data_IF_496006434379
#
_entry.id   IF_496006434379
#
_cell.length_a   1.000
_cell.length_b   1.000
_cell.length_c   1.000
_cell.angle_alpha   90.00
_cell.angle_beta   90.00
_cell.angle_gamma   90.00
#
_symmetry.space_group_name_H-M   'P 1'
#
loop_
_entity.id
_entity.type
_entity.pdbx_description
1 polymer ?
#
# COMPACT_ATOMS: atom_id res chain seq x y z
N UNK A 1 48.68 -34.68 -14.85
CA UNK A 1 47.32 -33.98 -15.30
C UNK A 1 46.53 -35.29 -15.61
N UNK A 2 45.03 -35.09 -15.35
CA UNK A 2 44.21 -35.70 -15.19
C UNK A 2 43.28 -36.20 -16.64
N UNK A 3 43.65 -37.51 -17.01
CA UNK A 3 43.19 -37.87 -18.63
C UNK A 3 41.65 -37.90 -18.86
N UNK A 4 41.38 -37.56 -17.77
CA UNK A 4 39.31 -37.58 -18.01
C UNK A 4 39.16 -39.00 -18.28
N UNK A 5 39.73 -39.95 -17.80
CA UNK A 5 39.37 -41.49 -19.01
C UNK A 5 38.79 -42.23 -17.10
N UNK A 6 37.91 -43.27 -17.47
CA UNK A 6 37.27 -43.62 -16.70
C UNK A 6 37.02 -45.33 -17.63
N UNK A 7 37.79 -46.26 -16.74
CA UNK A 7 38.07 -48.13 -17.57
C UNK A 7 38.55 -47.50 -18.99
N UNK A 8 39.41 -47.10 -18.61
CA UNK A 8 40.12 -46.65 -20.64
C UNK A 8 39.18 -45.52 -21.33
N UNK A 9 38.29 -45.25 -21.26
CA UNK A 9 37.43 -44.61 -21.99
C UNK A 9 37.42 -43.50 -21.58
N UNK A 10 37.55 -42.09 -22.56
CA UNK A 10 37.47 -40.70 -22.31
C UNK A 10 36.00 -40.31 -21.89
N UNK A 11 36.09 -39.15 -21.11
CA UNK A 11 34.55 -38.75 -20.56
C UNK A 11 34.76 -37.86 -20.22
N UNK A 12 33.75 -36.94 -20.43
CA UNK A 12 33.39 -35.48 -20.19
C UNK A 12 33.82 -35.09 -18.92
N UNK A 13 34.27 -33.56 -18.64
CA UNK A 13 34.40 -33.50 -16.76
C UNK A 13 33.30 -33.35 -16.12
N UNK A 14 31.96 -33.32 -16.85
CA UNK A 14 30.81 -33.56 -15.98
C UNK A 14 30.62 -35.09 -15.55
N UNK A 15 30.75 -35.78 -16.49
CA UNK A 15 30.62 -37.22 -16.35
C UNK A 15 32.13 -37.90 -15.46
N UNK A 16 33.51 -36.97 -15.13
CA UNK A 16 34.34 -37.56 -14.41
C UNK A 16 33.39 -36.80 -12.84
N UNK A 17 33.04 -36.18 -12.85
CA UNK A 17 32.94 -35.56 -11.47
C UNK A 17 31.68 -36.62 -11.06
N UNK A 18 30.69 -36.68 -11.84
CA UNK A 18 29.25 -37.57 -11.48
C UNK A 18 30.15 -39.25 -11.03
N UNK A 19 31.13 -39.60 -11.82
CA UNK A 19 31.55 -40.77 -11.16
C UNK A 19 32.39 -40.67 -10.22
N UNK A 20 33.64 -39.46 -10.01
CA UNK A 20 33.91 -39.46 -8.29
C UNK A 20 33.08 -38.97 -7.26
N UNK A 21 32.04 -38.55 -7.85
CA UNK A 21 30.68 -38.94 -6.40
C UNK A 21 30.28 -39.92 -6.49
N UNK A 22 30.53 -40.90 -7.03
CA UNK A 22 29.43 -42.15 -6.73
C UNK A 22 29.86 -42.86 -5.63
N UNK A 23 28.73 -42.56 -4.88
CA UNK A 23 28.42 -43.94 -3.24
C UNK A 23 29.36 -45.13 -3.25
N UNK A 24 29.38 -45.56 -2.90
CA UNK A 24 30.07 -47.23 -2.39
C UNK A 24 29.46 -48.00 -1.22
N UNK A 25 29.15 -49.19 -1.40
CA UNK A 25 28.51 -50.10 -0.71
C UNK A 25 29.83 -50.44 0.54
N UNK A 26 29.08 -50.95 1.46
CA UNK A 26 30.24 -51.61 2.42
C UNK A 26 29.86 -50.87 3.82
N UNK A 27 31.07 -51.24 5.02
CA UNK A 27 30.80 -51.49 6.45
C UNK A 27 31.25 -49.66 6.88
N UNK A 28 31.01 -49.18 7.86
CA UNK A 28 31.46 -47.86 8.46
C UNK A 28 32.44 -46.80 7.90
N UNK A 29 33.56 -47.24 7.51
CA UNK A 29 34.66 -47.06 7.09
C UNK A 29 34.16 -46.34 5.63
N UNK A 30 33.17 -47.14 5.02
CA UNK A 30 32.57 -46.38 3.57
C UNK A 30 31.38 -45.53 3.85
N UNK A 31 31.17 -45.53 5.00
CA UNK A 31 30.06 -44.25 5.55
C UNK A 31 31.15 -42.47 5.36
N UNK A 32 32.45 -42.92 5.83
CA UNK A 32 33.13 -41.37 5.62
C UNK A 32 33.88 -41.37 4.45
N UNK A 33 33.53 -42.17 3.76
CA UNK A 33 33.81 -41.91 2.10
C UNK A 33 32.82 -41.03 1.27
N UNK A 34 31.58 -41.72 1.62
CA UNK A 34 29.49 -41.62 1.44
C UNK A 34 29.64 -39.85 1.73
N UNK A 35 30.02 -40.11 3.10
CA UNK A 35 29.20 -38.52 3.58
C UNK A 35 29.46 -37.54 3.02
N UNK A 36 30.52 -37.09 2.70
CA UNK A 36 30.85 -35.64 1.48
C UNK A 36 30.34 -35.87 0.29
N UNK A 37 30.43 -37.09 -0.35
CA UNK A 37 29.71 -37.24 -1.50
C UNK A 37 28.11 -37.17 -1.30
N UNK A 38 27.88 -37.27 -0.22
CA UNK A 38 25.81 -37.16 -0.39
C UNK A 38 25.96 -35.69 0.15
N UNK A 39 26.61 -35.39 0.96
CA UNK A 39 26.19 -33.68 1.37
C UNK A 39 26.09 -32.67 -0.20
N UNK A 40 27.16 -33.49 -1.19
CA UNK A 40 27.51 -32.39 -2.67
C UNK A 40 26.27 -33.21 -3.21
N UNK A 41 25.58 -34.16 -3.59
CA UNK A 41 24.76 -34.28 -4.31
C UNK A 41 23.53 -33.93 -3.47
N UNK A 42 23.25 -33.83 -2.32
CA UNK A 42 21.91 -33.98 -1.81
C UNK A 42 21.60 -32.17 -1.46
N UNK A 43 23.07 -31.15 -1.58
CA UNK A 43 22.23 -29.81 -1.04
C UNK A 43 23.18 -29.39 -1.85
N UNK A 44 23.64 -29.91 -2.99
CA UNK A 44 23.91 -29.14 -4.46
C UNK A 44 23.08 -29.83 -5.78
N UNK A 45 22.02 -29.62 -6.18
CA UNK A 45 21.63 -30.28 -7.12
C UNK A 45 21.97 -30.42 -8.17
N UNK A 46 22.27 -29.07 -9.24
CA UNK A 46 23.20 -28.56 -10.25
C UNK A 46 24.67 -28.67 -9.87
N UNK A 47 25.35 -29.24 -10.68
CA UNK A 47 26.93 -29.62 -9.95
C UNK A 47 27.37 -29.71 -11.88
N UNK A 48 28.76 -28.99 -11.80
CA UNK A 48 28.95 -28.34 -13.53
C UNK A 48 30.82 -28.55 -13.00
N UNK A 49 31.36 -29.55 -13.64
CA UNK A 49 33.03 -29.54 -13.17
C UNK A 49 33.97 -28.54 -14.67
N UNK A 50 34.96 -28.33 -14.11
CA UNK A 50 36.04 -27.51 -15.48
C UNK A 50 37.22 -28.27 -14.95
N UNK A 51 37.99 -28.54 -15.94
CA UNK A 51 39.53 -28.75 -15.39
C UNK A 51 40.35 -27.75 -16.28
N UNK A 52 41.36 -27.36 -15.22
CA UNK A 52 41.99 -26.87 -16.33
C UNK A 52 43.60 -27.13 -15.71
N UNK A 53 43.98 -26.64 -17.20
CA UNK A 53 45.69 -27.49 -16.82
C UNK A 53 46.63 -26.38 -16.46
N UNK A 54 47.95 -26.36 -15.93
CA UNK A 54 48.57 -25.78 -15.59
C UNK A 54 48.79 -24.25 -16.38
N UNK A 55 48.15 -22.73 -15.97
CA UNK A 55 48.41 -21.71 -16.97
C UNK A 55 50.05 -21.33 -17.22
N UNK A 56 51.30 -21.81 -16.76
CA UNK A 56 52.41 -21.38 -16.81
C UNK A 56 53.01 -22.37 -16.01
N UNK A 57 54.78 -22.78 -16.88
CA UNK A 57 55.47 -23.75 -16.24
C UNK A 57 55.90 -23.15 -14.47
N UNK A 58 56.10 -24.62 -13.83
CA UNK A 58 56.13 -24.60 -12.30
C UNK A 58 56.93 -22.66 -11.80
N UNK A 59 57.92 -22.54 -12.64
CA UNK A 59 58.95 -21.92 -11.80
C UNK A 59 58.12 -20.47 -12.39
N UNK A 60 57.15 -19.89 -13.26
CA UNK A 60 56.37 -18.73 -13.41
C UNK A 60 55.66 -19.07 -12.59
N UNK A 61 54.77 -19.71 -12.21
CA UNK A 61 53.63 -19.73 -10.95
C UNK A 61 53.70 -18.64 -9.68
N UNK A 62 54.62 -18.52 -9.23
CA UNK A 62 54.81 -16.86 -8.37
C UNK A 62 54.40 -15.91 -8.64
N UNK A 63 54.48 -15.59 -10.14
CA UNK A 63 54.87 -14.33 -10.38
C UNK A 63 53.48 -14.32 -11.46
N UNK A 64 52.34 -15.06 -11.27
CA UNK A 64 51.48 -15.46 -12.14
C UNK A 64 50.89 -13.83 -12.40
N UNK A 65 50.05 -13.22 -11.59
CA UNK A 65 49.63 -12.05 -11.08
C UNK A 65 50.51 -10.58 -12.32
N UNK A 66 51.56 -10.90 -12.73
CA UNK A 66 52.53 -10.21 -13.20
C UNK A 66 52.16 -10.62 -14.79
N UNK A 67 52.27 -11.58 -15.21
CA UNK A 67 52.41 -12.53 -16.80
C UNK A 67 51.64 -11.64 -17.51
N UNK A 68 52.00 -11.03 -19.03
CA UNK A 68 50.87 -11.10 -19.93
C UNK A 68 49.92 -12.33 -20.07
N UNK A 69 48.78 -12.08 -20.33
CA UNK A 69 48.09 -13.08 -20.81
C UNK A 69 48.45 -14.38 -21.78
N UNK A 70 49.50 -12.89 -23.17
CA UNK A 70 50.34 -14.30 -23.65
C UNK A 70 51.09 -15.51 -23.64
N UNK A 71 51.44 -14.83 -22.24
CA UNK A 71 52.60 -15.70 -21.66
C UNK A 71 51.82 -16.83 -21.12
N UNK A 72 50.43 -17.28 -21.33
CA UNK A 72 49.70 -18.25 -20.39
C UNK A 72 49.54 -18.94 -21.55
N UNK A 73 48.98 -20.40 -21.47
CA UNK A 73 48.71 -21.55 -21.72
C UNK A 73 47.21 -21.57 -22.59
N UNK A 74 47.84 -21.73 -23.93
CA UNK A 74 46.61 -21.17 -24.90
C UNK A 74 45.12 -22.18 -24.42
N UNK A 75 45.40 -23.06 -23.85
CA UNK A 75 44.14 -24.55 -23.61
C UNK A 75 43.59 -24.02 -22.42
N UNK A 76 44.75 -23.24 -21.14
CA UNK A 76 44.34 -22.57 -20.26
C UNK A 76 43.14 -21.30 -20.69
N UNK A 77 43.57 -20.70 -21.44
CA UNK A 77 43.13 -19.46 -21.58
C UNK A 77 41.41 -20.03 -22.39
N UNK A 78 41.51 -21.10 -23.19
CA UNK A 78 40.28 -21.22 -23.90
C UNK A 78 39.49 -21.81 -22.67
N UNK A 79 39.98 -23.01 -21.75
CA UNK A 79 39.05 -23.26 -20.76
C UNK A 79 38.36 -22.43 -20.00
N UNK A 80 39.45 -21.41 -19.83
CA UNK A 80 38.94 -19.91 -18.77
C UNK A 80 37.61 -19.17 -19.49
N UNK A 81 37.54 -19.11 -20.81
CA UNK A 81 36.66 -18.42 -21.15
C UNK A 81 35.58 -19.40 -21.21
N UNK A 82 35.49 -20.26 -21.62
CA UNK A 82 34.10 -21.90 -21.54
C UNK A 82 34.05 -21.55 -20.00
N UNK A 83 34.41 -21.59 -18.67
CA UNK A 83 34.29 -21.45 -17.49
C UNK A 83 33.43 -20.13 -17.54
N UNK A 84 34.33 -18.83 -17.92
CA UNK A 84 33.28 -17.60 -17.64
C UNK A 84 31.93 -17.72 -18.58
N UNK A 85 31.76 -17.98 -19.54
CA UNK A 85 30.92 -17.86 -20.39
C UNK A 85 29.55 -18.71 -19.55
N UNK A 86 30.08 -19.85 -19.02
CA UNK A 86 28.71 -20.76 -18.25
C UNK A 86 28.55 -20.12 -17.45
N UNK A 87 29.96 -19.61 -16.06
CA UNK A 87 28.96 -18.54 -14.91
C UNK A 87 28.26 -17.48 -15.57
N UNK A 88 28.60 -16.70 -17.00
CA UNK A 88 27.68 -15.31 -17.28
C UNK A 88 26.19 -16.33 -17.38
N UNK A 89 26.28 -17.27 -18.19
CA UNK A 89 24.78 -17.53 -19.14
C UNK A 89 23.90 -18.21 -17.91
N UNK A 90 24.77 -19.10 -17.14
CA UNK A 90 23.60 -19.97 -16.34
C UNK A 90 23.89 -20.14 -15.18
N UNK A 91 24.71 -18.98 -14.41
CA UNK A 91 24.09 -18.48 -12.82
C UNK A 91 22.84 -17.95 -12.82
N UNK A 92 22.30 -18.50 -12.04
CA UNK A 92 20.56 -17.45 -12.04
C UNK A 92 21.26 -16.65 -10.75
N UNK A 93 20.19 -15.42 -10.61
CA UNK A 93 19.90 -14.27 -9.87
C UNK A 93 19.73 -15.35 -8.43
N UNK A 94 20.16 -14.86 -7.52
CA UNK A 94 19.93 -15.38 -5.74
C UNK A 94 18.46 -15.23 -5.79
N UNK A 95 18.13 -16.04 -4.84
CA UNK A 95 17.08 -16.21 -4.27
C UNK A 95 16.56 -16.42 -3.26
N UNK A 96 16.05 -16.10 -1.96
CA UNK A 96 15.41 -16.43 -0.73
C UNK A 96 14.42 -17.76 -0.92
N UNK A 97 13.64 -18.29 0.12
CA UNK A 97 12.48 -18.87 -0.11
C UNK A 97 11.43 -18.30 -0.48
N UNK A 98 10.40 -18.52 -0.89
CA UNK A 98 9.06 -17.98 -1.70
C UNK A 98 9.19 -17.00 -3.00
N UNK A 99 10.95 -16.83 -3.55
CA UNK A 99 11.47 -16.69 -4.98
C UNK A 99 12.07 -15.28 -4.57
N UNK A 100 12.28 -14.57 -3.84
CA UNK A 100 12.21 -13.29 -3.67
C UNK A 100 14.03 -12.99 -4.18
N UNK A 101 13.68 -12.25 -4.88
CA UNK A 101 15.43 -11.75 -5.59
C UNK A 101 15.55 -10.88 -4.64
N UNK A 102 17.61 -11.62 -4.18
CA UNK A 102 18.05 -10.57 -3.80
C UNK A 102 19.13 -9.62 -4.30
N UNK A 103 18.40 -8.56 -4.10
CA UNK A 103 19.39 -7.90 -4.05
C UNK A 103 20.46 -6.88 -3.41
N UNK A 104 21.41 -5.89 -3.55
CA UNK A 104 22.38 -5.33 -3.23
C UNK A 104 21.91 -5.42 -1.43
N UNK A 105 20.97 -4.05 -1.19
CA UNK A 105 20.31 -3.83 0.08
C UNK A 105 19.78 -5.19 0.74
N UNK A 106 19.08 -6.51 0.45
CA UNK A 106 18.52 -7.72 1.13
C UNK A 106 19.75 -8.33 1.28
N UNK A 107 20.59 -8.12 0.12
CA UNK A 107 22.26 -9.05 0.43
C UNK A 107 22.90 -8.49 1.71
N UNK A 108 22.99 -7.01 2.07
CA UNK A 108 23.69 -6.30 2.64
C UNK A 108 22.99 -6.75 4.56
N UNK A 109 21.67 -7.15 4.21
CA UNK A 109 20.23 -6.91 5.84
C UNK A 109 20.91 -8.50 5.91
N UNK A 110 20.63 -9.84 4.71
CA UNK A 110 21.36 -11.24 4.88
C UNK A 110 22.70 -11.13 5.79
N UNK A 111 24.14 -10.56 5.17
CA UNK A 111 25.38 -10.74 5.76
C UNK A 111 25.10 -10.32 6.86
N UNK A 112 24.62 -9.21 7.30
CA UNK A 112 25.17 -8.59 8.53
C UNK A 112 24.31 -10.08 9.70
N UNK A 113 22.94 -10.20 9.10
CA UNK A 113 21.86 -11.02 10.11
C UNK A 113 23.11 -12.27 10.19
N UNK A 114 23.64 -12.87 9.31
CA UNK A 114 24.19 -14.15 9.02
C UNK A 114 25.54 -13.67 10.41
N UNK A 115 26.29 -12.17 10.05
CA UNK A 115 27.69 -12.60 10.57
C UNK A 115 27.22 -12.41 12.22
N UNK A 116 26.39 -11.10 12.75
CA UNK A 116 26.34 -10.91 13.88
C UNK A 116 25.42 -12.49 14.83
N UNK A 117 24.77 -13.26 14.03
CA UNK A 117 24.19 -14.60 14.40
C UNK A 117 25.55 -15.65 14.94
N UNK A 118 26.57 -15.55 14.01
CA UNK A 118 27.70 -15.86 14.44
C UNK A 118 28.73 -15.51 15.32
N UNK A 119 28.73 -14.24 15.78
CA UNK A 119 29.22 -13.33 16.64
C UNK A 119 28.65 -13.35 17.58
N UNK A 120 27.32 -13.94 17.75
CA UNK A 120 27.01 -14.61 19.15
C UNK A 120 27.05 -16.01 19.64
N UNK A 121 27.91 -16.47 19.01
CA UNK A 121 27.74 -17.89 18.81
C UNK A 121 27.06 -19.16 18.74
N UNK A 122 25.75 -18.53 18.12
CA UNK A 122 24.70 -18.51 17.70
C UNK A 122 24.63 -19.37 15.93
N UNK A 123 24.13 -20.25 15.88
CA UNK A 123 24.15 -20.70 14.35
C UNK A 123 23.00 -19.95 13.47
N UNK A 124 23.57 -19.67 12.69
CA UNK A 124 22.77 -19.04 11.18
C UNK A 124 21.33 -20.05 10.50
N UNK A 125 20.42 -19.07 10.45
CA UNK A 125 19.20 -19.85 10.57
C UNK A 125 18.86 -19.25 8.57
N UNK A 126 18.35 -19.82 7.96
CA UNK A 126 17.82 -19.13 6.62
C UNK A 126 16.72 -18.34 6.98
N UNK A 127 15.38 -19.08 7.90
CA UNK A 127 14.21 -18.82 8.07
C UNK A 127 14.27 -17.00 8.69
N UNK A 128 15.03 -17.52 9.68
CA UNK A 128 15.49 -15.98 10.70
C UNK A 128 15.84 -14.89 10.32
N UNK A 129 16.92 -14.80 9.05
CA UNK A 129 17.36 -14.24 7.99
C UNK A 129 16.80 -13.83 7.06
N UNK A 130 16.00 -14.28 6.49
CA UNK A 130 14.92 -13.86 5.54
C UNK A 130 13.47 -13.16 6.68
N UNK A 131 13.33 -13.54 7.57
CA UNK A 131 12.41 -13.02 8.50
C UNK A 131 12.89 -11.59 9.06
N UNK A 132 14.14 -11.80 9.32
CA UNK A 132 14.58 -10.34 10.21
C UNK A 132 14.94 -9.06 8.60
N UNK A 133 15.03 -10.00 7.62
CA UNK A 133 15.12 -9.12 6.13
C UNK A 133 13.79 -8.34 5.94
N UNK A 134 12.80 -9.36 5.91
CA UNK A 134 11.42 -8.78 5.72
C UNK A 134 10.80 -7.96 6.58
N UNK A 135 11.00 -7.95 7.86
CA UNK A 135 10.83 -6.14 8.86
C UNK A 135 11.31 -5.43 8.24
N UNK A 136 12.78 -5.09 7.86
CA UNK A 136 13.42 -4.42 7.33
C UNK A 136 12.89 -3.43 6.17
N UNK A 137 12.83 -4.50 4.91
CA UNK A 137 12.11 -4.23 3.53
C UNK A 137 10.95 -3.43 4.04
N UNK A 138 10.04 -4.07 4.40
CA UNK A 138 8.63 -3.78 4.74
C UNK A 138 8.15 -2.64 5.56
N UNK A 139 9.21 -2.52 6.19
CA UNK A 139 9.05 -1.03 6.98
C UNK A 139 9.73 0.34 6.25
N UNK A 140 10.48 -0.07 5.03
CA UNK A 140 11.17 0.74 4.50
C UNK A 140 10.13 0.90 3.57
N UNK A 141 9.54 -0.30 3.00
CA UNK A 141 8.26 0.03 1.55
C UNK A 141 7.25 0.73 2.45
N UNK A 142 6.96 0.59 3.87
CA UNK A 142 5.63 1.11 4.36
C UNK A 142 5.83 2.67 4.31
N UNK A 143 7.10 3.37 4.36
CA UNK A 143 7.35 4.60 4.43
C UNK A 143 7.76 5.36 3.45
N UNK A 144 7.65 4.52 2.29
CA UNK A 144 7.95 4.89 0.73
C UNK A 144 6.66 5.04 -0.14
N UNK A 145 5.84 4.27 0.58
CA UNK A 145 4.60 3.87 0.17
C UNK A 145 3.56 5.60 0.51
N UNK A 146 3.77 5.84 1.91
CA UNK A 146 2.99 7.00 2.55
C UNK A 146 3.60 8.04 2.03
N UNK A 147 4.89 8.26 1.71
CA UNK A 147 5.33 9.19 1.24
C UNK A 147 4.50 9.68 0.13
N UNK A 148 5.03 8.75 -0.57
CA UNK A 148 4.23 8.68 -2.51
C UNK A 148 2.97 9.09 -1.90
N UNK A 149 2.18 8.77 -1.45
CA UNK A 149 0.26 8.71 -0.94
C UNK A 149 0.17 10.30 -0.92
N UNK A 150 1.35 10.46 0.13
CA UNK A 150 1.24 12.16 0.60
C UNK A 150 1.60 13.35 -0.70
N UNK A 151 2.82 12.92 -1.25
CA UNK A 151 3.04 13.81 -1.87
C UNK A 151 1.95 14.01 -3.47
N UNK A 152 1.55 12.39 -3.44
CA UNK A 152 0.20 12.73 -4.76
C UNK A 152 -0.79 13.30 -4.10
N UNK A 153 -1.13 13.48 -2.93
CA UNK A 153 -2.47 14.52 -2.37
C UNK A 153 -1.57 15.81 -2.54
N UNK A 154 -0.80 15.80 -2.03
CA UNK A 154 0.03 17.23 -1.83
C UNK A 154 -0.13 18.36 -3.20
N UNK A 155 -0.26 17.96 -4.20
CA UNK A 155 -0.73 18.30 -5.52
C UNK A 155 -1.94 18.94 -5.22
N UNK A 156 -3.16 19.05 -4.83
CA UNK A 156 -4.54 19.12 -4.75
C UNK A 156 -4.64 20.74 -4.30
N UNK A 157 -5.48 21.51 -4.77
CA UNK A 157 -5.77 23.03 -4.34
C UNK A 157 -7.02 22.93 -3.82
N UNK A 158 -7.16 23.44 -2.62
CA UNK A 158 -7.78 24.09 -1.51
C UNK A 158 -8.19 25.45 -1.51
N UNK A 159 -9.45 25.29 -1.55
CA UNK A 159 -10.99 24.31 -1.66
C UNK A 159 -10.97 23.79 -2.35
N UNK A 160 -10.90 22.32 -2.27
CA UNK A 160 -11.69 21.61 -3.72
C UNK A 160 -13.25 21.00 -3.00
N UNK A 161 -13.66 20.68 -4.66
CA UNK A 161 -14.79 19.81 -4.71
C UNK A 161 -14.83 18.43 -3.98
N UNK A 162 -15.90 17.91 -3.52
CA UNK A 162 -15.86 16.56 -2.72
C UNK A 162 -15.36 15.53 -3.73
N UNK A 163 -16.22 15.63 -5.23
CA UNK A 163 -15.56 14.37 -6.32
C UNK A 163 -13.86 14.89 -6.76
N UNK A 164 -13.30 15.71 -6.63
CA UNK A 164 -12.03 15.99 -6.77
C UNK A 164 -11.35 15.71 -5.93
N UNK A 165 -11.31 15.96 -4.44
CA UNK A 165 -10.98 14.74 -3.51
C UNK A 165 -11.18 13.23 -3.62
N UNK A 166 -12.43 12.53 -3.70
CA UNK A 166 -12.39 10.87 -3.94
C UNK A 166 -11.43 10.61 -4.87
N UNK A 167 -11.33 11.44 -6.31
CA UNK A 167 -10.60 10.91 -7.70
C UNK A 167 -9.24 10.84 -6.96
N UNK A 168 -8.66 12.12 -6.66
CA UNK A 168 -7.39 12.20 -6.46
C UNK A 168 -6.88 10.81 -4.46
N UNK A 169 -7.87 11.03 -3.92
CA UNK A 169 -7.60 9.68 -3.08
C UNK A 169 -7.50 8.60 -3.63
N UNK A 170 -8.53 8.16 -4.12
CA UNK A 170 -8.79 6.75 -4.70
C UNK A 170 -7.08 5.81 -5.80
N UNK A 171 -7.10 7.41 -6.77
CA UNK A 171 -5.76 7.34 -7.65
C UNK A 171 -4.23 6.97 -6.58
N UNK A 172 -4.25 8.06 -5.33
CA UNK A 172 -3.17 8.12 -4.87
C UNK A 172 -3.06 6.95 -3.98
N UNK A 173 -4.05 6.31 -3.35
CA UNK A 173 -4.25 5.31 -2.94
C UNK A 173 -3.39 4.09 -3.69
N UNK A 174 -4.17 3.76 -4.80
CA UNK A 174 -4.22 2.71 -5.25
C UNK A 174 -2.47 2.77 -5.74
N UNK A 175 -1.85 3.78 -6.50
CA UNK A 175 -0.98 4.23 -6.31
C UNK A 175 0.25 3.33 -5.23
N UNK A 176 0.26 4.15 -4.27
CA UNK A 176 0.47 3.79 -2.95
C UNK A 176 0.60 2.74 -2.67
N UNK A 177 -0.70 1.89 -2.66
CA UNK A 177 -0.72 0.03 -2.17
C UNK A 177 0.56 -0.47 -3.49
N UNK A 178 0.21 -0.45 -4.62
CA UNK A 178 0.95 -0.71 -5.70
C UNK A 178 2.24 -0.85 -5.43
N UNK A 179 3.24 0.50 -4.81
CA UNK A 179 4.30 0.22 -4.84
C UNK A 179 4.38 -0.22 -3.36
N UNK A 180 3.83 -0.48 -2.45
CA UNK A 180 4.22 -1.20 -1.36
C UNK A 180 4.07 -2.81 -1.63
N UNK A 181 2.80 -3.55 -2.35
CA UNK A 181 3.25 -4.92 -2.93
C UNK A 181 4.04 -5.42 -4.17
N UNK A 182 4.91 -4.31 -4.58
CA UNK A 182 6.02 -4.49 -5.62
C UNK A 182 7.53 -4.31 -4.14
N UNK A 183 7.33 -3.75 -3.31
CA UNK A 183 8.44 -3.34 -2.38
C UNK A 183 8.91 -4.70 -1.35
N UNK A 184 7.68 -4.98 -0.33
CA UNK A 184 6.57 -5.86 0.62
C UNK A 184 7.28 -7.13 0.29
N UNK A 185 7.62 -8.25 1.09
CA UNK A 185 7.84 -9.81 1.21
C UNK A 185 7.38 -10.05 2.38
N UNK A 186 6.85 -11.22 2.37
CA UNK A 186 6.60 -11.62 3.66
C UNK A 186 5.87 -11.23 4.92
N UNK A 187 5.27 -10.40 4.33
CA UNK A 187 4.09 -9.80 5.66
C UNK A 187 3.23 -10.46 6.75
N UNK A 188 3.85 -11.18 7.49
CA UNK A 188 2.97 -12.43 8.73
C UNK A 188 1.96 -11.56 9.12
N UNK A 189 0.96 -12.11 8.85
CA UNK A 189 -0.30 -11.00 9.73
C UNK A 189 -0.77 -9.70 8.81
N UNK A 190 -0.36 -9.45 7.46
CA UNK A 190 -0.45 -8.53 6.87
C UNK A 190 -0.66 -6.86 7.83
N UNK A 191 0.96 -7.27 8.96
CA UNK A 191 1.01 -6.28 9.47
C UNK A 191 1.56 -4.76 9.21
N UNK A 192 1.99 -4.85 8.25
CA UNK A 192 2.37 -3.54 7.75
C UNK A 192 1.42 -3.17 6.91
N UNK A 193 0.80 -4.17 6.20
CA UNK A 193 -0.26 -3.31 5.39
C UNK A 193 -1.66 -2.94 5.56
N UNK A 194 -2.00 -3.13 7.16
CA UNK A 194 -2.92 -2.72 7.94
C UNK A 194 -2.04 -1.12 8.12
N UNK A 195 -1.19 -0.82 8.76
CA UNK A 195 -0.44 0.39 9.08
C UNK A 195 -0.21 1.01 7.76
N UNK A 196 -0.06 0.56 6.83
CA UNK A 196 0.18 1.37 5.58
C UNK A 196 -1.80 1.65 5.69
N UNK A 197 -2.52 0.79 5.59
CA UNK A 197 -4.38 1.46 5.31
C UNK A 197 -4.27 2.47 6.11
N UNK A 198 -3.89 2.28 7.40
CA UNK A 198 -4.54 3.21 8.72
C UNK A 198 -3.65 4.44 8.58
N UNK A 199 -2.68 4.49 8.10
CA UNK A 199 -1.77 6.18 7.59
C UNK A 199 -2.42 6.82 6.57
N UNK A 200 -2.49 5.93 5.59
CA UNK A 200 -3.59 6.54 4.45
C UNK A 200 -4.47 7.26 4.99
N UNK A 201 -5.21 6.05 5.70
CA UNK A 201 -6.92 6.86 6.21
C UNK A 201 -6.84 7.87 7.04
N UNK A 202 -5.57 8.45 8.05
CA UNK A 202 -5.62 9.12 8.83
C UNK A 202 -5.38 10.67 7.24
N UNK A 203 -4.27 9.99 7.05
CA UNK A 203 -3.63 11.23 6.15
C UNK A 203 -4.88 11.95 4.94
N UNK A 204 -5.68 11.11 4.82
CA UNK A 204 -6.76 11.56 3.85
C UNK A 204 -8.20 12.40 4.89
N UNK A 205 -8.66 11.98 6.28
CA UNK A 205 -9.37 12.44 7.22
C UNK A 205 -8.54 13.75 7.60
N UNK A 206 -7.31 14.00 7.23
CA UNK A 206 -6.79 15.10 7.58
C UNK A 206 -6.81 16.35 7.03
N UNK A 207 -6.71 15.96 5.48
CA UNK A 207 -6.98 16.85 3.95
C UNK A 207 -8.25 17.35 4.11
N UNK A 208 -9.17 16.23 4.71
CA UNK A 208 -10.76 16.82 4.62
C UNK A 208 -10.84 17.53 5.69
N UNK A 209 -10.26 17.65 6.52
CA UNK A 209 -10.27 18.47 7.95
C UNK A 209 -10.03 19.89 7.31
N UNK A 210 -8.81 20.05 6.37
CA UNK A 210 -7.95 20.75 5.87
C UNK A 210 -8.81 21.43 5.03
N UNK A 211 -9.28 20.86 3.96
CA UNK A 211 -10.53 20.90 3.05
C UNK A 211 -11.38 22.25 3.65
N UNK A 212 -12.19 21.25 4.75
CA UNK A 212 -13.25 21.95 5.47
C UNK A 212 -13.00 23.26 6.01
N UNK A 213 -11.91 23.91 6.45
CA UNK A 213 -11.59 24.64 6.84
C UNK A 213 -10.94 25.96 6.29
N UNK A 214 -10.71 25.55 5.18
CA UNK A 214 -10.25 26.57 3.36
C UNK A 214 -11.19 26.70 2.67
N UNK A 215 -12.41 25.87 3.00
CA UNK A 215 -13.59 26.05 2.54
C UNK A 215 -14.45 26.96 2.88
N UNK A 216 -14.82 26.75 4.36
CA UNK A 216 -14.98 27.61 5.04
C UNK A 216 -14.82 28.96 5.60
N UNK A 217 -13.90 29.83 5.65
CA UNK A 217 -12.82 30.66 5.36
C UNK A 217 -13.27 31.26 4.50
N UNK A 218 -12.97 30.29 3.11
CA UNK A 218 -13.58 31.05 1.29
C UNK A 218 -14.60 31.46 1.16
N UNK A 219 -15.59 30.91 1.77
CA UNK A 219 -16.87 31.22 1.87
C UNK A 219 -17.42 32.51 2.89
N UNK A 220 -17.08 32.45 3.50
CA UNK A 220 -16.83 34.09 4.94
C UNK A 220 -16.63 35.55 3.69
N UNK A 221 -15.27 35.21 3.25
CA UNK A 221 -14.65 36.47 2.87
C UNK A 221 -15.02 36.46 1.52
N UNK A 222 -16.03 35.37 0.91
CA UNK A 222 -16.67 35.77 -0.18
C UNK A 222 -18.27 36.61 -0.22
N UNK A 223 -18.67 35.96 1.52
CA UNK A 223 -20.11 36.50 1.92
C UNK A 223 -20.02 37.98 2.81
N UNK A 224 -18.52 38.07 3.25
CA UNK A 224 -18.50 39.95 3.32
C UNK A 224 -17.93 40.15 2.05
N UNK A 225 -17.19 40.27 1.29
CA UNK A 225 -17.22 41.00 -0.15
C UNK A 225 -18.67 41.21 -0.25
N UNK A 226 -19.56 40.53 -0.95
CA UNK A 226 -20.67 40.64 -1.18
C UNK A 226 -21.54 41.20 -0.60
N UNK A 227 -21.80 40.87 0.56
CA UNK A 227 -22.52 41.59 1.23
C UNK A 227 -22.13 43.09 1.74
N UNK A 228 -20.88 43.78 1.41
CA UNK A 228 -20.42 45.01 1.54
C UNK A 228 -21.47 46.51 1.56
N UNK A 229 -21.67 46.06 0.22
CA UNK A 229 -22.47 47.35 -0.60
C UNK A 229 -23.81 47.12 0.29
N UNK A 230 -24.63 46.18 0.77
CA UNK A 230 -25.55 46.33 1.63
C UNK A 230 -25.75 46.47 3.45
N UNK A 231 -24.06 46.13 3.56
CA UNK A 231 -23.51 46.61 4.78
C UNK A 231 -23.19 48.25 4.95
N UNK A 232 -22.86 48.84 3.72
CA UNK A 232 -22.79 50.61 3.79
C UNK A 232 -24.41 51.11 3.38
N UNK A 233 -25.27 50.77 2.71
CA UNK A 233 -26.45 50.98 2.60
C UNK A 233 -27.13 50.96 4.09
N UNK A 234 -26.85 50.02 4.42
CA UNK A 234 -27.57 49.94 6.39
C UNK A 234 -26.71 51.13 7.10
N UNK A 235 -25.48 50.55 7.30
CA UNK A 235 -24.67 52.38 8.16
C UNK A 235 -25.14 53.88 7.21
N UNK A 236 -25.34 53.91 6.64
CA UNK A 236 -26.15 55.20 5.54
C UNK A 236 -27.26 55.19 6.13
N UNK A 237 -28.52 54.19 6.82
CA UNK A 237 -29.57 54.15 7.44
C UNK A 237 -30.55 54.37 5.75
N UNK A 238 -30.09 54.08 4.84
CA UNK A 238 -30.71 54.04 3.28
C UNK A 238 -31.92 53.23 3.83
N UNK A 239 -31.53 52.28 4.29
CA UNK A 239 -33.05 51.09 4.70
C UNK A 239 -34.34 51.49 5.93
N UNK A 240 -33.71 53.06 6.54
CA UNK A 240 -34.89 53.38 7.06
C UNK A 240 -35.57 54.57 6.23
N UNK A 241 -36.53 53.98 5.88
CA UNK A 241 -37.42 54.94 4.95
C UNK A 241 -38.48 53.57 4.83
N UNK A 242 -39.80 54.60 4.48
CA UNK A 242 -40.55 53.57 3.99
C UNK A 242 -40.85 52.43 3.18
N UNK A 243 -41.29 51.47 2.65
CA UNK A 243 -40.67 50.55 1.92
C UNK A 243 -39.10 50.03 2.24
N UNK A 244 -38.08 50.42 2.97
CA UNK A 244 -36.97 49.77 3.27
C UNK A 244 -36.47 48.68 3.57
N UNK A 245 -37.62 48.34 4.18
CA UNK A 245 -37.44 46.32 4.71
C UNK A 245 -37.08 45.62 2.88
N UNK A 246 -38.29 45.68 2.23
CA UNK A 246 -38.21 45.26 1.00
C UNK A 246 -37.34 45.73 0.24
N UNK A 247 -36.57 46.90 -0.11
CA UNK A 247 -35.09 47.12 -0.30
C UNK A 247 -33.91 46.41 0.23
N UNK A 248 -34.10 46.01 1.50
CA UNK A 248 -32.99 45.32 2.30
C UNK A 248 -33.13 43.70 1.94
N UNK A 249 -34.32 43.47 1.87
CA UNK A 249 -34.64 42.04 1.46
C UNK A 249 -34.32 41.75 -0.01
N UNK A 250 -34.70 42.82 -0.80
CA UNK A 250 -33.95 42.52 -2.17
C UNK A 250 -32.26 42.33 -2.65
N UNK A 251 -31.55 43.59 -1.54
CA UNK A 251 -30.38 43.43 -1.57
C UNK A 251 -29.69 42.30 -0.98
N UNK A 252 -30.38 41.47 0.16
CA UNK A 252 -29.84 40.32 0.83
C UNK A 252 -29.85 39.35 -0.19
N UNK A 253 -31.21 39.00 -0.83
CA UNK A 253 -31.60 38.07 -2.14
C UNK A 253 -30.52 38.08 -3.25
N UNK A 254 -30.14 39.02 -3.52
CA UNK A 254 -28.96 39.37 -4.67
C UNK A 254 -27.67 39.08 -3.70
N UNK A 255 -27.84 38.97 -2.82
CA UNK A 255 -26.25 38.73 -2.39
C UNK A 255 -26.28 36.89 -2.28
N UNK A 256 -27.30 36.28 -1.67
CA UNK A 256 -27.37 35.16 -1.77
C UNK A 256 -27.34 34.54 -3.15
N UNK A 257 -28.16 35.12 -4.27
CA UNK A 257 -27.57 34.46 -5.91
C UNK A 257 -26.72 34.88 -6.31
N UNK A 258 -25.62 35.99 -6.02
CA UNK A 258 -24.06 36.13 -6.21
C UNK A 258 -23.49 34.83 -5.48
N UNK A 259 -23.48 34.87 -4.21
CA UNK A 259 -23.03 33.48 -3.72
C UNK A 259 -23.13 32.57 -4.33
N UNK A 260 -24.06 32.00 -4.93
CA UNK A 260 -24.37 30.80 -5.18
C UNK A 260 -23.73 30.62 -6.71
N UNK A 261 -23.95 31.39 -7.72
CA UNK A 261 -23.36 31.86 -8.61
C UNK A 261 -21.61 31.46 -8.91
N UNK A 262 -21.38 31.99 -7.72
CA UNK A 262 -19.32 31.22 -7.26
C UNK A 262 -18.89 30.42 -7.25
N UNK A 263 -18.07 29.80 -8.54
CA UNK A 263 -17.93 28.23 -8.39
C UNK A 263 -16.37 28.32 -7.28
N UNK A 264 -16.34 27.00 -6.68
CA UNK A 264 -15.09 26.45 -6.31
C UNK A 264 -15.08 27.00 -4.61
N UNK A 265 -16.31 27.00 -4.01
CA UNK A 265 -16.41 27.15 -2.58
C UNK A 265 -16.01 26.11 -1.92
N UNK A 266 -16.08 24.96 -2.52
CA UNK A 266 -15.54 23.58 -1.41
C UNK A 266 -16.68 23.41 -0.69
N UNK A 267 -16.66 22.26 0.23
CA UNK A 267 -17.54 21.45 1.20
C UNK A 267 -18.20 22.43 2.27
N UNK A 268 -18.07 23.36 2.72
CA UNK A 268 -18.84 24.30 3.03
C UNK A 268 -19.75 25.28 2.85
N UNK A 269 -20.13 25.38 1.59
CA UNK A 269 -20.44 26.18 1.26
C UNK A 269 -22.18 26.65 1.41
N UNK A 270 -22.93 25.58 1.81
CA UNK A 270 -24.84 26.03 1.92
C UNK A 270 -24.60 26.11 3.79
N UNK A 271 -23.16 25.31 4.33
CA UNK A 271 -23.46 25.52 5.60
C UNK A 271 -22.92 26.86 6.51
N UNK A 272 -21.75 27.39 5.51
CA UNK A 272 -21.45 29.17 5.56
C UNK A 272 -22.29 30.19 5.27
N UNK A 273 -23.07 29.50 4.38
CA UNK A 273 -24.12 30.76 3.75
C UNK A 273 -25.40 31.12 4.82
N UNK A 274 -25.78 29.50 5.59
CA UNK A 274 -26.56 29.34 6.39
C UNK A 274 -26.17 30.41 7.73
N UNK A 275 -24.86 30.25 8.26
CA UNK A 275 -24.34 30.94 9.49
C UNK A 275 -24.83 32.13 8.80
N UNK A 276 -24.51 32.58 8.02
CA UNK A 276 -24.48 34.13 7.28
C UNK A 276 -25.62 34.59 7.62
N UNK A 277 -26.68 33.94 6.77
CA UNK A 277 -28.36 34.66 6.73
C UNK A 277 -28.51 34.24 8.48
N UNK A 278 -28.49 33.52 9.45
CA UNK A 278 -29.00 33.42 10.34
C UNK A 278 -28.26 34.73 11.61
N UNK A 279 -26.83 35.32 10.95
CA UNK A 279 -26.33 36.11 11.94
C UNK A 279 -27.01 37.69 11.48
N UNK A 280 -27.97 37.62 10.30
CA UNK A 280 -28.78 38.85 9.37
C UNK A 280 -30.10 38.82 10.08
N UNK A 281 -30.33 38.06 10.72
CA UNK A 281 -31.74 37.76 11.37
C UNK A 281 -32.02 39.02 11.90
N UNK A 282 -31.07 39.28 13.20
CA UNK A 282 -31.63 40.63 14.21
C UNK A 282 -31.70 41.94 13.59
N UNK A 283 -30.34 41.83 12.56
CA UNK A 283 -30.65 43.17 11.20
C UNK A 283 -31.51 43.08 10.18
N UNK A 284 -31.87 42.02 10.46
CA UNK A 284 -33.35 42.12 9.10
C UNK A 284 -34.77 42.76 9.82
N UNK A 285 -35.01 41.70 11.59
CA UNK A 285 -35.85 42.18 12.34
C UNK A 285 -35.53 43.41 13.17
N UNK A 286 -34.72 45.00 12.60
CA UNK A 286 -34.33 45.57 13.44
C UNK A 286 -34.70 46.69 12.07
N UNK A 287 -34.60 46.47 10.74
CA UNK A 287 -34.85 46.96 9.70
C UNK A 287 -36.32 47.02 9.66
N UNK A 288 -36.95 45.77 9.20
CA UNK A 288 -38.20 46.13 9.35
C UNK A 288 -39.33 46.29 10.16
N UNK A 289 -38.54 46.56 11.73
CA UNK A 289 -39.40 47.27 12.43
C UNK A 289 -39.82 48.96 12.38
N UNK A 290 -38.49 49.31 11.83
CA UNK A 290 -38.47 50.79 11.75
C UNK A 290 -38.89 51.54 10.48
N UNK A 291 -38.42 50.02 9.32
CA UNK A 291 -39.90 50.68 8.23
C UNK A 291 -41.66 50.81 8.47
N UNK A 292 -41.88 49.66 9.36
CA UNK A 292 -43.29 49.66 9.94
C UNK A 292 -43.43 51.00 10.64
N UNK A 293 -42.47 51.56 11.16
CA UNK A 293 -42.79 52.86 11.95
C UNK A 293 -43.14 54.21 11.34
N UNK A 294 -42.33 53.62 10.31
CA UNK A 294 -41.92 55.02 9.49
C UNK A 294 -43.01 55.08 8.35
N UNK A 295 -43.40 53.90 8.11
CA UNK A 295 -44.68 53.68 7.09
C UNK A 295 -46.04 53.93 7.65
N UNK A 296 -46.26 53.45 9.13
CA UNK A 296 -47.61 54.27 9.87
C UNK A 296 -47.23 55.52 9.98
N UNK A 297 -45.97 56.06 10.06
CA UNK A 297 -46.31 57.87 10.70
C UNK A 297 -46.23 58.67 9.40
N UNK A 298 -45.89 58.12 8.27
CA UNK A 298 -46.21 58.82 7.07
C UNK A 298 -47.86 58.44 6.76
N UNK A 299 -48.56 57.10 6.74
CA UNK A 299 -49.75 57.46 6.86
C UNK A 299 -50.60 58.20 7.88
N UNK A 300 -50.17 58.22 8.51
CA UNK A 300 -50.82 59.31 9.70
C UNK A 300 -50.88 61.11 9.41
N UNK A 301 -49.74 61.10 8.69
CA UNK A 301 -49.83 62.49 7.84
C UNK A 301 -50.27 62.44 6.43
N UNK A 302 -50.66 61.89 5.90
CA UNK A 302 -51.30 61.24 4.45
C UNK A 302 -52.63 61.26 5.01
N UNK A 303 -53.30 60.81 5.65
CA UNK A 303 -54.73 61.10 6.40
C UNK A 303 -55.75 59.51 5.80
N UNK A 304 -54.65 58.55 5.35
CA UNK A 304 -55.31 57.03 5.21
C UNK A 304 -55.66 56.35 6.19
N UNK A 305 -56.65 55.41 5.93
CA UNK A 305 -56.95 54.32 7.33
C UNK A 305 -55.97 53.21 6.63
N UNK A 306 -55.47 52.41 8.42
CA UNK A 306 -54.46 51.53 8.33
C UNK A 306 -55.02 50.29 7.30
N UNK A 307 -54.32 49.95 6.55
CA UNK A 307 -54.58 48.27 6.06
C UNK A 307 -52.86 47.86 6.39
N UNK A 308 -53.78 46.55 7.71
CA UNK A 308 -52.21 45.65 7.89
C UNK A 308 -51.48 44.65 6.93
N UNK A 309 -50.31 45.19 6.80
CA UNK A 309 -49.63 44.09 6.01
C UNK A 309 -49.42 42.79 6.63
N UNK A 310 -49.53 41.79 6.02
CA UNK A 310 -48.99 40.54 6.71
C UNK A 310 -47.85 40.83 6.93
N UNK A 311 -47.12 40.46 8.03
CA UNK A 311 -45.47 40.16 8.56
C UNK A 311 -45.34 38.89 7.39
N UNK A 312 -44.41 39.10 6.71
CA UNK A 312 -43.67 38.07 6.02
C UNK A 312 -43.21 36.79 7.55
N UNK A 313 -44.08 35.35 7.62
CA UNK A 313 -43.53 34.56 8.27
C UNK A 313 -42.67 33.92 7.63
N UNK A 314 -41.34 33.94 8.52
CA UNK A 314 -40.04 32.88 8.03
C UNK A 314 -40.21 31.46 8.17
N UNK A 315 -40.52 31.07 6.73
CA UNK A 315 -40.66 30.03 7.06
C UNK A 315 -39.17 29.28 6.44
N UNK A 316 -39.45 28.24 7.94
CA UNK A 316 -37.98 27.22 8.48
C UNK A 316 -38.14 26.12 7.14
N UNK A 317 -37.47 26.41 5.64
CA UNK A 317 -37.10 25.27 5.11
C UNK A 317 -35.81 24.49 5.64
N UNK A 318 -36.00 23.39 5.65
CA UNK A 318 -35.40 22.80 5.99
C UNK A 318 -33.75 22.89 5.68
N UNK A 319 -32.68 22.98 6.26
CA UNK A 319 -31.41 23.75 5.97
C UNK A 319 -30.63 23.07 5.42
N UNK A 320 -30.24 23.61 3.73
CA UNK A 320 -29.60 22.74 2.37
C UNK A 320 -28.03 22.27 2.54
N UNK A 321 -27.73 23.22 4.24
CA UNK A 321 -26.48 22.15 4.62
C UNK A 321 -26.70 20.73 5.25
N UNK A 322 -28.15 20.70 5.78
CA UNK A 322 -27.49 18.64 6.10
C UNK A 322 -28.30 17.92 4.31
N UNK A 323 -28.65 18.51 3.55
CA UNK A 323 -28.15 17.57 2.23
C UNK A 323 -26.75 17.66 1.91
N UNK A 324 -26.08 19.42 2.23
CA UNK A 324 -25.02 18.53 1.96
C UNK A 324 -23.82 17.87 2.42
N UNK A 325 -23.97 17.71 3.75
CA UNK A 325 -23.32 16.92 4.82
C UNK A 325 -23.71 15.35 4.46
N UNK A 326 -25.03 15.43 3.99
CA UNK A 326 -25.55 13.69 3.63
C UNK A 326 -24.95 13.07 2.53
N UNK A 327 -24.29 14.30 1.41
CA UNK A 327 -23.54 13.74 0.41
C UNK A 327 -22.42 13.63 0.64
N UNK A 328 -21.74 14.44 1.28
CA UNK A 328 -20.17 13.93 2.02
C UNK A 328 -19.96 12.90 2.72
N UNK A 329 -21.17 12.57 3.59
CA UNK A 329 -21.33 11.46 4.00
C UNK A 329 -21.39 9.90 3.22
N UNK A 330 -22.50 9.77 2.51
CA UNK A 330 -22.32 9.33 1.66
C UNK A 330 -21.22 8.76 0.75
N UNK A 331 -20.39 9.80 -0.03
CA UNK A 331 -19.47 9.83 -0.91
C UNK A 331 -18.20 9.21 0.25
N UNK A 332 -17.97 9.89 1.37
CA UNK A 332 -16.81 9.02 2.03
C UNK A 332 -16.80 7.70 2.17
N UNK A 333 -18.16 7.29 2.63
CA UNK A 333 -18.37 5.78 2.71
C UNK A 333 -18.22 5.15 1.49
N UNK A 334 -18.53 5.33 0.06
CA UNK A 334 -18.23 5.38 -1.24
C UNK A 334 -16.48 5.06 -1.67
N UNK A 335 -15.97 6.13 -0.79
CA UNK A 335 -14.49 6.13 -0.92
C UNK A 335 -13.89 5.24 -0.22
N UNK A 336 -14.31 4.63 1.51
CA UNK A 336 -14.09 3.62 2.03
C UNK A 336 -14.29 2.44 1.75
N UNK A 337 -15.30 2.20 0.84
CA UNK A 337 -15.53 0.64 -0.01
C UNK A 337 -14.66 0.31 -1.45
N UNK A 338 -14.39 1.58 -1.75
CA UNK A 338 -13.57 1.42 -2.96
C UNK A 338 -11.92 1.39 -2.93
N UNK A 339 -11.57 1.75 -1.51
CA UNK A 339 -10.19 1.66 -0.73
C UNK A 339 -10.10 0.28 -0.57
N UNK A 340 -11.11 -0.45 0.28
CA UNK A 340 -11.44 -1.77 0.66
C UNK A 340 -11.33 -2.37 -0.12
N UNK A 341 -11.78 -2.28 -1.19
CA UNK A 341 -12.15 -3.16 -3.02
C UNK A 341 -10.72 -3.29 -3.51
N UNK A 342 -10.16 -1.77 -3.35
CA UNK A 342 -8.60 -1.64 -4.57
C UNK A 342 -7.31 -2.36 -3.45
N UNK A 343 -7.44 -2.29 -1.82
CA UNK A 343 -6.54 -2.91 -1.20
C UNK A 343 -6.71 -4.69 -1.40
N UNK A 344 -7.85 -5.08 -1.12
CA UNK A 344 -8.45 -6.78 -1.50
C UNK A 344 -7.62 -7.04 -2.84
N UNK A 345 -7.77 -6.70 -4.25
CA UNK A 345 -7.53 -6.76 -5.51
C UNK A 345 -6.27 -6.67 -5.48
N UNK A 346 -5.68 -5.92 -5.34
CA UNK A 346 -3.81 -5.77 -4.97
C UNK A 346 -3.36 -6.98 -4.09
N UNK A 347 -3.59 -7.04 -2.59
CA UNK A 347 -3.61 -8.25 -2.21
C UNK A 347 -3.67 -9.56 -2.65
N UNK A 348 -4.59 -10.10 -3.65
CA UNK A 348 -4.50 -11.11 -3.75
C UNK A 348 -3.93 -11.23 -4.90
N UNK A 349 -3.70 -10.36 -6.17
CA UNK A 349 -2.85 -10.08 -7.07
C UNK A 349 -1.65 -10.52 -6.34
N UNK A 350 -0.69 -10.01 -5.42
CA UNK A 350 0.20 -10.69 -4.58
C UNK A 350 0.91 -11.34 -4.51
N UNK A 351 -0.39 -11.76 -3.39
CA UNK A 351 -0.63 -12.89 -3.34
C UNK A 351 -1.00 -14.66 -3.97
N UNK A 352 -1.42 -14.39 -5.39
CA UNK A 352 -0.87 -15.30 -6.19
C UNK A 352 0.25 -15.13 -7.02
N UNK A 353 0.88 -14.40 -7.29
CA UNK A 353 2.05 -14.01 -7.56
C UNK A 353 3.24 -14.26 -6.36
N UNK A 354 3.43 -14.76 -5.40
CA UNK A 354 4.00 -15.44 -4.68
C UNK A 354 3.67 -16.83 -4.44
N UNK A 355 2.65 -17.17 -4.10
CA UNK A 355 2.47 -18.44 -4.58
C UNK A 355 2.48 -18.75 -5.91
N UNK A 356 2.36 -18.35 -6.53
CA UNK A 356 3.28 -19.09 -7.82
C UNK A 356 5.11 -19.32 -8.29
N UNK A 357 5.68 -18.38 -7.76
CA UNK A 357 6.72 -18.27 -7.98
C UNK A 357 6.94 -19.77 -6.48
N UNK A 358 6.53 -19.47 -5.39
CA UNK A 358 6.56 -20.63 -4.45
C UNK A 358 6.64 -22.34 -4.69
N UNK A 359 5.12 -22.21 -5.58
CA UNK A 359 5.40 -23.36 -6.17
C UNK A 359 6.56 -23.95 -7.67
N UNK A 360 6.47 -22.65 -7.89
CA UNK A 360 7.93 -22.95 -9.20
C UNK A 360 9.03 -23.41 -8.51
N UNK A 361 9.39 -22.92 -7.42
CA UNK A 361 10.31 -23.42 -6.57
C UNK A 361 10.53 -24.89 -6.07
N UNK A 362 8.99 -25.08 -5.58
CA UNK A 362 8.68 -26.23 -4.90
C UNK A 362 8.97 -27.59 -6.50
N UNK A 363 8.43 -27.03 -7.28
CA UNK A 363 8.16 -27.94 -8.42
C UNK A 363 9.75 -28.07 -9.04
N UNK A 364 10.86 -27.17 -9.00
CA UNK A 364 12.26 -27.07 -9.23
C UNK A 364 12.86 -28.27 -8.39
N UNK A 365 13.10 -28.22 -7.11
CA UNK A 365 12.85 -29.12 -6.17
C UNK A 365 12.90 -30.68 -6.37
N UNK A 366 11.34 -30.38 -6.69
CA UNK A 366 10.51 -32.22 -6.51
C UNK A 366 11.78 -32.93 -7.79
N UNK A 367 11.92 -32.01 -9.01
CA UNK A 367 12.09 -32.48 -10.24
C UNK A 367 13.71 -32.84 -9.92
N UNK A 368 14.43 -31.77 -8.97
CA UNK A 368 15.62 -32.59 -8.59
C UNK A 368 15.87 -33.57 -7.86
N UNK A 369 15.01 -33.65 -6.98
CA UNK A 369 14.87 -34.68 -6.01
C UNK A 369 14.50 -36.15 -6.93
N UNK A 370 13.62 -36.11 -7.85
CA UNK A 370 13.16 -37.65 -8.45
C UNK A 370 14.61 -38.00 -9.33
N UNK A 371 14.61 -36.73 -9.74
CA UNK A 371 16.37 -37.24 -11.00
C UNK A 371 17.50 -38.17 -9.69
N UNK A 372 18.16 -37.35 -8.83
CA UNK A 372 18.49 -37.73 -7.93
C UNK A 372 18.17 -39.33 -6.87
N UNK A 373 16.80 -39.64 -6.96
CA UNK A 373 16.28 -40.77 -6.66
C UNK A 373 16.10 -41.99 -7.57
N UNK A 374 15.90 -41.15 -8.61
CA UNK A 374 16.24 -42.62 -10.07
C UNK A 374 17.76 -42.96 -9.81
N UNK A 375 18.71 -41.75 -10.21
CA UNK A 375 19.80 -42.36 -9.79
C UNK A 375 20.27 -42.68 -8.82
N UNK A 376 19.63 -42.96 -7.86
CA UNK A 376 20.21 -43.93 -6.31
C UNK A 376 19.56 -45.13 -7.03
N UNK A 377 18.41 -45.47 -7.00
CA UNK A 377 17.89 -46.69 -7.43
C UNK A 377 18.33 -47.56 -8.42
N UNK A 378 19.00 -46.85 -9.93
CA UNK A 378 19.63 -47.37 -11.10
C UNK A 378 21.08 -47.53 -10.42
N UNK A 379 21.67 -47.11 -9.56
CA UNK A 379 23.15 -47.52 -8.93
C UNK A 379 22.90 -48.81 -7.43
N UNK A 380 21.60 -49.48 -7.50
CA UNK A 380 21.26 -49.80 -6.51
C UNK A 380 21.12 -49.73 -5.16
N UNK A 381 20.85 -48.14 -4.68
CA UNK A 381 21.01 -47.74 -3.08
C UNK A 381 19.75 -47.61 -2.77
N UNK A 382 18.58 -48.88 -2.78
CA UNK A 382 17.40 -48.80 -2.60
C UNK A 382 16.77 -48.01 -1.23
N UNK A 383 17.85 -48.49 -0.19
CA UNK A 383 17.23 -48.12 1.38
C UNK A 383 17.72 -46.48 1.32
N UNK A 384 18.65 -45.62 0.52
CA UNK A 384 18.92 -43.88 0.54
C UNK A 384 17.66 -43.51 -0.28
N UNK A 385 17.35 -43.98 -2.05
CA UNK A 385 16.00 -43.80 -2.81
C UNK A 385 14.71 -43.87 -1.46
N UNK A 386 14.61 -44.74 -0.79
CA UNK A 386 13.19 -44.70 0.08
C UNK A 386 13.58 -43.62 1.08
N UNK A 387 14.70 -43.30 1.61
CA UNK A 387 15.00 -42.28 2.71
C UNK A 387 14.42 -40.28 1.83
N UNK A 388 14.62 -40.57 0.68
CA UNK A 388 14.14 -39.26 0.30
C UNK A 388 12.78 -39.47 -0.40
N UNK A 389 11.78 -40.42 -0.46
CA UNK A 389 10.42 -40.57 -0.22
C UNK A 389 9.93 -39.76 0.71
N UNK A 390 10.09 -39.45 1.90
CA UNK A 390 9.23 -38.42 2.38
C UNK A 390 9.55 -36.93 2.19
N UNK A 391 10.80 -36.86 1.77
CA UNK A 391 10.63 -35.28 1.05
C UNK A 391 10.42 -34.73 0.11
N UNK A 392 10.51 -36.25 -1.36
CA UNK A 392 9.49 -36.21 -2.25
C UNK A 392 7.98 -36.13 -1.92
N UNK A 393 7.34 -36.55 -0.84
CA UNK A 393 6.18 -36.59 -0.56
C UNK A 393 5.75 -35.27 0.43
N UNK A 394 6.71 -34.77 0.91
CA UNK A 394 6.34 -33.64 1.86
C UNK A 394 6.77 -32.25 0.11
N UNK A 395 7.40 -32.07 -0.54
CA UNK A 395 7.59 -31.72 -1.86
C UNK A 395 5.91 -31.19 -2.79
N UNK A 396 5.07 -32.30 -3.02
CA UNK A 396 4.35 -32.89 -3.62
C UNK A 396 3.17 -32.34 -2.88
N UNK A 397 2.87 -32.69 -1.61
CA UNK A 397 1.63 -31.61 -0.80
C UNK A 397 2.18 -30.69 -0.76
N UNK A 398 3.02 -29.69 -0.62
CA UNK A 398 3.12 -28.43 -0.84
C UNK A 398 2.92 -27.81 -1.80
N UNK A 399 3.30 -28.20 -3.37
CA UNK A 399 2.80 -27.47 -4.63
C UNK A 399 1.11 -28.51 -4.98
N UNK A 400 0.52 -29.29 -3.78
CA UNK A 400 -1.05 -29.26 -3.86
C UNK A 400 -1.65 -28.58 -2.72
N UNK A 401 -1.13 -28.09 -1.68
CA UNK A 401 -1.52 -27.46 -0.97
C UNK A 401 -1.60 -25.53 -1.04
N UNK A 402 -1.25 -25.49 -2.31
CA UNK A 402 -1.09 -23.78 -2.17
C UNK A 402 -2.54 -23.66 -3.05
N UNK A 403 -3.57 -23.89 -2.42
CA UNK A 403 -4.81 -23.79 -2.62
C UNK A 403 -5.46 -22.53 -1.98
N UNK A 404 -5.91 -21.42 -2.98
CA UNK A 404 -6.10 -20.16 -2.58
C UNK A 404 -6.88 -20.00 -2.02
N UNK A 405 -7.86 -20.95 -1.56
CA UNK A 405 -9.32 -20.94 -0.62
C UNK A 405 -8.87 -20.98 0.64
N UNK A 406 -7.86 -21.05 1.25
CA UNK A 406 -7.79 -21.10 2.94
C UNK A 406 -7.31 -19.83 3.26
N UNK A 407 -6.30 -19.39 2.38
CA UNK A 407 -5.65 -18.09 2.99
C UNK A 407 -6.24 -16.94 2.50
N UNK A 408 -7.49 -16.67 1.21
CA UNK A 408 -7.88 -15.74 0.99
C UNK A 408 -9.48 -15.19 2.22
N UNK A 409 -10.14 -16.84 2.83
CA UNK A 409 -11.19 -16.58 3.85
C UNK A 409 -11.10 -15.93 5.00
N UNK A 410 -9.56 -16.32 5.19
CA UNK A 410 -9.45 -15.72 7.11
C UNK A 410 -8.77 -14.26 6.45
N UNK A 411 -8.14 -13.81 5.30
CA UNK A 411 -7.55 -12.31 5.02
C UNK A 411 -8.83 -11.17 4.77
N UNK A 412 -9.82 -11.71 3.99
CA UNK A 412 -11.72 -11.43 4.13
C UNK A 412 -12.13 -10.86 5.31
N UNK A 413 -11.66 -11.43 6.50
CA UNK A 413 -12.73 -11.29 7.80
C UNK A 413 -11.77 -10.67 8.01
N UNK A 414 -10.40 -10.46 8.49
CA UNK A 414 -9.42 -9.62 9.05
C UNK A 414 -9.54 -8.30 8.64
N UNK A 415 -8.93 -7.67 8.02
CA UNK A 415 -9.36 -6.39 6.85
C UNK A 415 -10.24 -5.77 7.18
N UNK A 416 -11.37 -6.28 7.15
CA UNK A 416 -13.28 -5.88 7.56
C UNK A 416 -13.28 -5.71 8.62
N UNK A 417 -13.11 -6.46 9.97
CA UNK A 417 -12.53 -6.16 11.07
C UNK A 417 -11.98 -4.65 11.55
N UNK A 418 -10.57 -4.40 11.05
CA UNK A 418 -9.85 -3.47 11.14
C UNK A 418 -10.41 -1.90 10.71
N UNK A 419 -11.01 -2.63 9.78
CA UNK A 419 -11.89 -1.06 9.28
C UNK A 419 -12.80 -0.49 10.06
N UNK A 420 -13.52 -1.51 10.71
CA UNK A 420 -14.64 -1.12 11.50
C UNK A 420 -14.38 -0.54 12.63
N UNK A 421 -12.98 -1.16 13.15
CA UNK A 421 -12.54 -0.56 14.50
C UNK A 421 -12.16 0.64 14.35
N UNK A 422 -11.19 1.18 13.05
CA UNK A 422 -10.57 2.38 13.17
C UNK A 422 -11.92 3.64 12.62
N UNK A 423 -12.86 3.36 12.32
CA UNK A 423 -14.31 4.02 11.61
C UNK A 423 -14.78 4.21 13.57
N UNK A 424 -14.85 3.53 14.46
CA UNK A 424 -15.29 3.26 15.49
C UNK A 424 -14.69 4.57 16.48
N UNK A 425 -13.14 5.12 16.04
CA UNK A 425 -12.61 5.91 17.23
C UNK A 425 -12.48 7.86 16.30
N UNK A 426 -12.68 7.64 15.24
CA UNK A 426 -12.88 9.13 14.69
C UNK A 426 -14.22 9.20 14.50
N UNK A 427 -15.31 8.75 15.61
CA UNK A 427 -16.82 9.35 15.75
C UNK A 427 -16.27 9.91 17.58
N UNK A 428 -15.76 10.97 17.38
CA UNK A 428 -15.64 12.35 18.28
C UNK A 428 -16.94 11.54 19.18
N UNK A 429 -16.85 12.41 21.11
CA UNK A 429 -18.26 11.88 21.81
C UNK A 429 -19.31 12.55 21.52
N UNK A 430 -19.60 13.61 20.58
CA UNK A 430 -20.54 14.17 20.20
C UNK A 430 -21.52 13.85 19.39
N UNK A 431 -21.41 12.64 18.65
CA UNK A 431 -22.43 11.65 17.91
C UNK A 431 -23.51 10.84 19.38
N UNK A 432 -23.19 10.58 20.56
CA UNK A 432 -23.81 10.00 21.03
C UNK A 432 -24.90 10.56 21.77
N UNK A 433 -24.93 12.04 22.29
CA UNK A 433 -26.00 13.34 22.48
C UNK A 433 -26.97 13.00 21.80
N UNK A 434 -27.46 12.67 20.79
CA UNK A 434 -28.47 13.15 20.10
C UNK A 434 -29.90 11.43 19.50
N UNK A 435 -29.00 10.71 20.11
CA UNK A 435 -30.07 9.54 19.76
C UNK A 435 -31.25 9.30 20.80
N UNK A 436 -30.91 10.41 22.17
CA UNK A 436 -31.96 10.05 23.26
C UNK A 436 -33.10 10.32 23.33
N UNK A 437 -33.34 11.54 22.42
CA UNK A 437 -34.83 12.37 22.51
C UNK A 437 -35.83 11.73 21.71
N UNK A 438 -35.75 11.24 21.00
CA UNK A 438 -37.18 10.42 19.91
C UNK A 438 -37.49 9.25 20.55
N UNK A 439 -37.67 8.92 21.87
CA UNK A 439 -38.42 7.70 22.39
C UNK A 439 -39.22 8.16 23.77
N UNK A 440 -39.84 8.97 23.64
CA UNK A 440 -41.09 9.20 24.65
C UNK A 440 -42.39 9.91 23.92
N UNK A 441 -43.04 9.80 23.92
CA UNK A 441 -44.79 9.38 23.51
C UNK A 441 -45.51 8.49 23.98
N UNK A 442 -45.89 9.09 25.51
CA UNK A 442 -47.19 7.84 26.00
C UNK A 442 -48.39 7.54 25.03
N UNK A 443 -48.97 6.56 25.28
CA UNK A 443 -49.93 6.32 24.33
C UNK A 443 -50.87 6.81 25.27
N UNK A 444 -52.31 7.14 24.65
CA UNK A 444 -53.84 7.30 25.02
C UNK A 444 -54.22 7.31 23.46
#
# INVERSE_FOLDING_TARGET
TLELRIEGQLVTEDQYLEHALALRKGDKKVMDYNLPRQCIRSFFPIRKCFVFVQPVSRQEMGQLDSLPTSALDPQFLEQTRRFCDYVFQCSNVKTVKGGILVSGRRFGALVRSYVDTIRSGQVPCLDNAVTAMAAIENEAALREALAHYAAGMAGLQLPAELGELSVAHGMCEADALRLFMQLSFKDEEQGFQKRLVAGITERYANILAENEAVSEQTCRVLLDELSAAMQQKLSAGLYSQPGGYQAYDRDQNQVVENYRAKPNKGVKAEEALEQFLASKKAEAEAVLKADNLLTEAEKHVAGETPQTSPCPLFFAAEPVSIAEKQLQMEQLMKDQERSHQENVKQLEAKVAEELASARQEAERALQSKLKEQEAMLQKGFAEKARLMEDEISGLRREINSSSKTNFLSNLFSTIREGLRAVTSVNQGPEAQGDQALLLSRPST
#
